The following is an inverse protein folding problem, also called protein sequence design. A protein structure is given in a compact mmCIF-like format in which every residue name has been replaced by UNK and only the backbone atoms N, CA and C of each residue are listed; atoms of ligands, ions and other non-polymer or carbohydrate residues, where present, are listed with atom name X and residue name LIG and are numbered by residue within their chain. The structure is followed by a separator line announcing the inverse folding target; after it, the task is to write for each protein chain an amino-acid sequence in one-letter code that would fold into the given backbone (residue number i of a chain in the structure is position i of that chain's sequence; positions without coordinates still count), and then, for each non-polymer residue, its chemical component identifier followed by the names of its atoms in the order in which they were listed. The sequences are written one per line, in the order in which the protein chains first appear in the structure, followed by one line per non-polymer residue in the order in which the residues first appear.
data_IF_300057476995
#
_entry.id   IF_300057476995
#
_cell.length_a   1.000
_cell.length_b   1.000
_cell.length_c   1.000
_cell.angle_alpha   90.00
_cell.angle_beta   90.00
_cell.angle_gamma   90.00
#
_symmetry.space_group_name_H-M   'P 1'
#
loop_
_entity.id
_entity.type
_entity.pdbx_description
1 polymer ?
#
# COMPACT_ATOMS: atom_id res chain seq x y z
N UNK A 1 -5.26 9.16 -5.22
CA UNK A 1 -5.38 9.22 -7.14
C UNK A 1 -4.68 7.79 -7.71
N UNK A 2 -5.12 6.81 -8.39
CA UNK A 2 -4.32 5.79 -8.75
C UNK A 2 -3.59 5.80 -9.70
N UNK A 3 -2.31 5.55 -9.53
CA UNK A 3 -1.31 5.27 -11.14
C UNK A 3 -1.41 4.16 -11.73
N UNK A 4 -0.66 4.51 -13.14
CA UNK A 4 -0.90 3.16 -14.15
C UNK A 4 -0.52 1.75 -13.66
N UNK A 5 0.51 1.60 -12.41
CA UNK A 5 0.75 0.55 -11.83
C UNK A 5 -0.05 -0.48 -10.70
N UNK A 6 -1.34 0.49 -10.39
CA UNK A 6 -2.52 0.61 -9.47
C UNK A 6 -1.99 0.82 -8.24
N UNK A 7 -0.76 1.84 -8.12
CA UNK A 7 -0.55 1.95 -6.57
C UNK A 7 -1.42 3.27 -5.97
N UNK A 8 -2.39 3.36 -5.28
CA UNK A 8 -3.09 4.34 -4.75
C UNK A 8 -2.30 5.44 -3.97
N UNK A 9 -1.90 6.71 -4.19
CA UNK A 9 -1.59 7.31 -3.24
C UNK A 9 -2.45 8.84 -3.25
N UNK A 10 -2.21 9.56 -2.07
CA UNK A 10 -3.05 10.36 -1.54
C UNK A 10 -1.94 11.83 -2.01
N UNK A 11 -2.76 12.45 -2.55
CA UNK A 11 -1.58 14.12 -2.94
C UNK A 11 -1.68 14.66 -2.13
N UNK A 12 -0.69 15.49 -1.06
CA UNK A 12 -0.71 15.82 -0.48
C UNK A 12 -0.80 17.38 -0.42
N UNK A 13 -0.53 17.73 -1.46
CA UNK A 13 -1.07 18.97 -2.44
C UNK A 13 -2.02 19.35 -2.52
N UNK A 14 -3.03 18.75 -2.87
CA UNK A 14 -3.81 18.98 -3.02
C UNK A 14 -5.40 18.35 -1.27
N UNK A 15 -4.36 17.62 -0.52
CA UNK A 15 -4.72 17.04 0.60
C UNK A 15 -5.09 18.17 1.61
N UNK A 16 -6.72 18.28 1.80
CA UNK A 16 -6.90 19.85 3.01
C UNK A 16 -7.02 19.41 4.25
N UNK A 17 -6.63 17.55 4.05
CA UNK A 17 -7.18 17.26 5.83
C UNK A 17 -8.50 17.21 6.64
N UNK A 18 -9.72 16.97 5.84
CA UNK A 18 -10.92 16.57 6.09
C UNK A 18 -11.35 15.36 6.19
N UNK A 19 -10.31 14.49 6.42
CA UNK A 19 -10.34 12.87 7.09
C UNK A 19 -11.51 11.82 6.18
N UNK A 20 -12.56 12.41 5.44
CA UNK A 20 -13.60 11.57 4.85
C UNK A 20 -12.95 10.42 4.30
N UNK A 21 -11.94 10.75 3.53
CA UNK A 21 -10.95 9.33 3.16
C UNK A 21 -10.83 8.28 4.27
N UNK A 22 -10.67 8.65 5.43
CA UNK A 22 -10.36 7.86 6.61
C UNK A 22 -11.72 7.08 6.81
N UNK A 23 -12.89 7.99 7.18
CA UNK A 23 -14.26 7.46 7.31
C UNK A 23 -14.73 6.76 6.09
N UNK A 24 -14.21 6.82 5.09
CA UNK A 24 -14.82 5.96 3.72
C UNK A 24 -13.79 4.60 3.63
N UNK A 25 -12.72 4.69 4.15
CA UNK A 25 -12.17 3.17 4.14
C UNK A 25 -12.61 2.67 4.93
N UNK A 26 -12.93 1.02 4.15
CA UNK A 26 -13.25 -0.09 5.00
C UNK A 26 -12.48 -0.85 6.28
N UNK A 27 -10.65 -0.52 5.23
CA UNK A 27 -9.76 -1.07 6.32
C UNK A 27 -9.49 -0.24 7.72
N UNK A 28 -9.67 1.07 7.68
CA UNK A 28 -9.00 1.62 8.30
C UNK A 28 -7.68 1.84 8.38
N UNK A 29 -7.13 1.98 7.09
CA UNK A 29 -5.63 1.35 6.64
C UNK A 29 -5.00 3.23 5.95
N UNK A 30 -5.43 4.31 6.94
CA UNK A 30 -4.99 5.53 6.67
C UNK A 30 -5.55 6.12 8.28
N UNK A 31 -3.85 6.86 7.58
CA UNK A 31 -3.59 7.59 9.25
C UNK A 31 -3.58 8.84 8.53
N UNK A 32 -4.08 10.16 9.72
CA UNK A 32 -3.53 11.78 10.35
C UNK A 32 -2.34 11.88 10.59
N UNK A 33 -1.65 12.79 10.24
CA UNK A 33 -0.56 13.83 10.81
C UNK A 33 -0.93 14.95 11.39
N UNK A 34 -1.44 14.66 12.73
CA UNK A 34 -1.84 15.71 13.33
C UNK A 34 -0.96 16.65 14.14
N UNK A 35 0.24 16.26 14.15
CA UNK A 35 1.39 16.63 14.74
C UNK A 35 2.50 16.95 14.05
N UNK A 36 3.50 18.10 14.23
CA UNK A 36 4.85 17.73 13.14
C UNK A 36 5.96 16.46 13.56
N UNK A 37 6.63 16.64 12.66
CA UNK A 37 7.01 14.94 12.81
C UNK A 37 8.72 15.71 12.55
N UNK A 38 9.87 14.87 13.56
CA UNK A 38 10.74 15.25 13.21
C UNK A 38 11.77 13.92 12.42
N UNK A 39 13.04 14.37 12.41
CA UNK A 39 13.66 13.03 11.81
C UNK A 39 13.16 12.29 10.59
N UNK A 40 12.67 12.71 9.70
CA UNK A 40 11.73 12.53 8.66
C UNK A 40 12.73 11.67 7.47
N UNK A 41 11.90 10.93 6.75
CA UNK A 41 12.91 10.38 5.22
C UNK A 41 12.54 11.60 4.40
N UNK A 42 13.63 12.34 3.68
CA UNK A 42 13.75 13.64 2.96
C UNK A 42 13.00 12.89 1.58
N UNK A 43 13.27 11.85 1.28
CA UNK A 43 12.38 11.34 -0.45
C UNK A 43 11.25 11.28 -0.09
N UNK A 44 10.28 10.98 0.97
CA UNK A 44 8.92 10.65 1.70
C UNK A 44 8.49 11.50 2.52
N UNK A 45 8.45 13.00 2.41
CA UNK A 45 8.57 13.43 3.87
C UNK A 45 6.70 13.41 4.02
N UNK A 46 6.47 13.63 5.51
CA UNK A 46 5.22 13.63 5.99
C UNK A 46 4.48 14.80 6.22
N UNK A 47 3.67 15.33 5.53
CA UNK A 47 3.04 16.82 5.51
C UNK A 47 2.04 16.83 6.94
N UNK A 48 2.07 17.81 7.81
CA UNK A 48 1.14 18.12 8.80
C UNK A 48 -0.13 18.51 8.43
N UNK A 49 -1.32 17.63 9.06
CA UNK A 49 -2.61 18.23 8.48
C UNK A 49 -2.57 16.96 7.32
N UNK A 50 -1.76 16.57 6.95
CA UNK A 50 -2.09 15.37 5.79
C UNK A 50 -3.02 14.12 6.28
N UNK A 51 -3.16 13.88 5.52
CA UNK A 51 -3.60 11.70 5.29
C UNK A 51 -2.62 11.08 4.48
N UNK A 52 -2.47 9.85 5.17
CA UNK A 52 -1.49 8.89 4.44
C UNK A 52 -1.43 7.56 4.53
N UNK A 53 -1.18 7.03 3.86
CA UNK A 53 -1.43 5.59 3.38
C UNK A 53 -0.38 4.78 3.20
N UNK A 54 -0.22 3.25 3.47
CA UNK A 54 0.80 2.92 2.57
C UNK A 54 0.79 3.09 1.40
N UNK A 55 1.99 3.28 0.73
CA UNK A 55 1.68 3.78 -0.71
C UNK A 55 2.80 2.64 -1.59
N UNK A 56 2.89 1.51 -0.94
CA UNK A 56 3.66 0.03 -1.74
C UNK A 56 5.20 0.79 -1.70
N UNK A 57 6.04 1.21 -0.98
CA UNK A 57 6.93 2.20 -0.66
C UNK A 57 7.00 2.70 -2.29
N UNK A 58 6.39 3.36 -2.86
CA UNK A 58 6.75 4.05 -5.03
C UNK A 58 8.45 4.35 -4.64
N UNK A 59 8.39 5.13 -3.72
CA UNK A 59 9.89 5.76 -3.21
C UNK A 59 11.36 5.06 -4.13
N UNK A 60 10.90 3.46 -3.17
CA UNK A 60 11.52 2.08 -3.50
C UNK A 60 11.42 1.72 -5.05
N UNK A 61 9.91 0.86 -4.91
CA UNK A 61 9.66 0.67 -6.27
C UNK A 61 10.20 1.34 -7.85
N UNK A 62 10.13 2.70 -7.76
CA UNK A 62 10.34 3.58 -8.76
C UNK A 62 11.67 3.37 -9.29
N UNK A 63 12.34 2.90 -7.99
CA UNK A 63 14.15 3.01 -8.41
C UNK A 63 14.44 1.16 -8.64
N UNK A 64 13.34 0.08 -8.68
CA UNK A 64 13.68 -1.06 -9.00
C UNK A 64 13.65 -2.10 -7.75
N UNK A 65 13.85 -1.15 -6.60
CA UNK A 65 13.57 -2.16 -5.19
C UNK A 65 12.31 -2.53 -4.44
N UNK A 66 12.41 -3.18 -4.23
CA UNK A 66 11.32 -4.18 -2.72
C UNK A 66 10.60 -2.98 -1.70
N UNK A 67 9.76 -3.44 -1.92
CA UNK A 67 9.04 -2.29 -0.42
C UNK A 67 9.84 -3.14 0.85
N UNK A 68 10.42 -2.06 1.66
CA UNK A 68 10.99 -2.12 2.83
C UNK A 68 10.00 -3.28 3.58
N UNK A 69 8.67 -3.52 4.08
CA UNK A 69 8.46 -3.99 4.85
C UNK A 69 8.69 -5.88 3.92
N UNK A 70 9.06 -6.05 2.95
CA UNK A 70 9.05 -6.87 2.07
C UNK A 70 10.07 -7.89 2.67
N UNK A 71 11.35 -6.29 2.21
CA UNK A 71 12.93 -6.59 2.61
C UNK A 71 13.43 -6.69 3.94
N UNK A 72 12.68 -5.88 5.28
CA UNK A 72 12.40 -6.21 6.45
C UNK A 72 12.37 -7.90 6.70
N UNK A 73 11.47 -8.72 6.37
CA UNK A 73 11.01 -10.30 6.68
C UNK A 73 11.78 -10.93 6.19
N UNK A 74 12.40 -11.65 7.71
CA UNK A 74 13.36 -12.64 6.93
C UNK A 74 12.31 -13.94 6.95
N UNK A 75 11.47 -13.99 7.00
CA UNK A 75 10.16 -15.26 7.16
C UNK A 75 9.58 -15.67 5.78
N UNK A 76 10.09 -14.26 5.07
CA UNK A 76 9.22 -14.38 3.70
C UNK A 76 8.11 -14.37 3.68
N UNK A 77 6.95 -13.84 4.51
CA UNK A 77 5.62 -13.69 5.04
C UNK A 77 4.78 -12.69 3.84
N UNK A 78 5.45 -11.78 3.10
CA UNK A 78 5.25 -10.97 2.13
C UNK A 78 5.76 -11.18 1.14
N UNK A 79 5.29 -10.75 -0.33
CA UNK A 79 5.75 -11.04 -1.27
C UNK A 79 5.21 -10.21 -2.39
N UNK A 80 5.85 -9.70 -3.04
CA UNK A 80 5.37 -8.05 -4.03
C UNK A 80 5.82 -8.23 -4.96
N UNK A 81 5.47 -7.94 -6.59
CA UNK A 81 5.23 -7.62 -7.68
C UNK A 81 4.22 -7.49 -8.46
N UNK A 82 4.35 -7.88 -9.92
CA UNK A 82 3.31 -7.73 -11.17
C UNK A 82 2.22 -8.59 -10.48
N UNK A 83 0.72 -8.68 -10.27
CA UNK A 83 -0.33 -9.49 -10.47
C UNK A 83 -0.67 -9.98 -11.80
N UNK A 84 0.02 -8.89 -12.79
CA UNK A 84 -0.73 -9.19 -14.03
C UNK A 84 0.12 -9.91 -15.05
N UNK A 85 1.85 -9.66 -14.54
CA UNK A 85 2.28 -10.59 -15.25
C UNK A 85 2.34 -11.80 -14.49
N UNK A 86 1.52 -13.13 -15.51
CA UNK A 86 2.20 -14.24 -15.56
C UNK A 86 3.08 -15.01 -14.91
N UNK A 87 4.73 -14.48 -15.38
CA UNK A 87 6.08 -14.75 -15.29
C UNK A 87 6.13 -14.64 -13.81
N UNK A 88 5.67 -13.68 -12.79
CA UNK A 88 5.77 -12.98 -11.47
C UNK A 88 5.95 -13.86 -10.34
N UNK A 89 6.39 -13.52 -9.38
CA UNK A 89 6.81 -14.65 -8.44
C UNK A 89 5.00 -14.32 -7.77
N UNK A 90 4.94 -13.79 -7.46
CA UNK A 90 3.45 -13.29 -6.84
C UNK A 90 2.31 -14.05 -7.59
N UNK A 91 2.46 -13.72 -8.91
CA UNK A 91 1.15 -14.44 -9.64
C UNK A 91 1.02 -15.74 -9.69
N UNK A 92 2.24 -16.61 -10.09
CA UNK A 92 2.49 -18.14 -9.50
C UNK A 92 2.12 -18.06 -7.97
N UNK A 93 2.27 -17.74 -7.04
CA UNK A 93 2.58 -17.72 -5.90
C UNK A 93 0.41 -18.00 -5.94
N UNK A 94 -0.05 -17.02 -6.05
CA UNK A 94 -1.32 -16.74 -5.62
C UNK A 94 -2.16 -18.21 -6.78
N UNK A 95 -1.86 -18.28 -7.47
CA UNK A 95 -2.26 -19.71 -8.44
C UNK A 95 -2.36 -21.42 -7.56
N UNK A 96 -0.87 -20.79 -6.86
CA UNK A 96 -0.39 -22.16 -6.61
C UNK A 96 -1.01 -22.41 -5.06
N UNK A 97 -1.71 -21.57 -4.37
CA UNK A 97 -2.44 -21.18 -3.01
C UNK A 97 -3.38 -20.53 -3.05
N UNK A 98 -4.66 -21.38 -1.99
CA UNK A 98 -6.04 -20.58 -2.06
C UNK A 98 -5.61 -19.23 -0.91
N UNK A 99 -5.97 -18.01 -1.58
CA UNK A 99 -5.58 -16.80 -1.38
C UNK A 99 -7.04 -16.43 -1.14
N UNK A 100 -7.47 -15.15 -0.24
CA UNK A 100 -8.48 -14.79 0.52
C UNK A 100 -8.54 -13.19 0.18
N UNK A 101 -9.33 -12.27 0.04
CA UNK A 101 -8.87 -10.55 0.04
C UNK A 101 -9.86 -10.24 1.15
N UNK A 102 -9.50 -9.71 2.02
CA UNK A 102 -9.97 -9.09 2.93
C UNK A 102 -11.29 -7.85 2.30
N UNK A 103 -12.26 -8.34 3.26
CA UNK A 103 -13.59 -7.65 2.28
C UNK A 103 -14.04 -7.95 0.51
N UNK A 104 -13.87 -9.19 0.78
CA UNK A 104 -14.53 -9.39 -0.75
C UNK A 104 -15.68 -8.70 -0.87
N UNK A 105 -16.20 -9.12 -0.11
CA UNK A 105 -18.01 -8.51 -0.01
C UNK A 105 -18.48 -7.50 -0.69
N UNK A 106 -17.09 -6.26 -0.77
CA UNK A 106 -17.00 -4.85 -1.13
C UNK A 106 -16.95 -4.74 -2.54
N UNK A 107 -16.44 -5.69 -3.28
CA UNK A 107 -15.99 -5.77 -4.81
C UNK A 107 -14.88 -4.76 -4.92
N UNK A 108 -13.84 -4.32 -4.12
CA UNK A 108 -12.92 -2.83 -4.28
C UNK A 108 -11.82 -3.79 -5.32
N UNK A 109 -11.74 -4.69 -5.48
CA UNK A 109 -10.79 -5.36 -6.41
C UNK A 109 -9.55 -5.11 -5.37
N UNK A 110 -9.15 -5.27 -4.65
CA UNK A 110 -7.78 -5.32 -3.55
C UNK A 110 -6.67 -6.13 -4.59
N UNK A 111 -4.90 -5.52 -4.78
CA UNK A 111 -3.91 -6.04 -4.92
C UNK A 111 -3.62 -7.37 -3.56
N UNK A 112 -4.02 -6.58 -2.38
CA UNK A 112 -3.60 -7.14 -1.61
C UNK A 112 -4.49 -8.60 -1.20
N UNK A 113 -3.51 -9.87 -1.13
CA UNK A 113 -4.93 -10.94 -0.61
C UNK A 113 -3.51 -11.57 0.46
N UNK A 114 -3.90 -12.18 1.26
CA UNK A 114 -4.15 -13.00 2.13
C UNK A 114 -3.93 -14.84 2.31
N UNK A 115 -2.87 -15.58 3.10
CA UNK A 115 -2.98 -17.11 2.86
C UNK A 115 -3.49 -17.50 4.16
N UNK A 116 -4.64 -18.31 4.49
CA UNK A 116 -4.93 -19.21 5.70
C UNK A 116 -6.20 -17.82 7.00
N UNK A 117 -6.50 -17.21 5.89
CA UNK A 117 -7.96 -15.93 6.60
C UNK A 117 -8.87 -17.38 5.92
#
# INVERSE_FOLDING_TARGET
MKRADGIVLVDRHTCIGCRYCMMACPYKARSFVHAPLTQQNPEVPRGQGCVESCTLCVHRVDKGQQPACVESCPEGAMVFGDLNDPASDIAKRIASVPTTQVRADLRLNQGVRYQGL
#
